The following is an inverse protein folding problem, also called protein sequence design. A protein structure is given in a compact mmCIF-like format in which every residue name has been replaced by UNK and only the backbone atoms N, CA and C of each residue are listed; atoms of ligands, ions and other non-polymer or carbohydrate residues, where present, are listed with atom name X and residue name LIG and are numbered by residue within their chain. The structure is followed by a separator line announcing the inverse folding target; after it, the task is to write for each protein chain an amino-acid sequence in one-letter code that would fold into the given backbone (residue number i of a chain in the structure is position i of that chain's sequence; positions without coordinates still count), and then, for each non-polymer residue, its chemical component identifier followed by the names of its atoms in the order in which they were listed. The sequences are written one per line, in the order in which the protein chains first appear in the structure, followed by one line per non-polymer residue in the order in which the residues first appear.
data_IF_830089067602
#
_entry.id   IF_830089067602
#
_cell.length_a   1.000
_cell.length_b   1.000
_cell.length_c   1.000
_cell.angle_alpha   90.00
_cell.angle_beta   90.00
_cell.angle_gamma   90.00
#
_symmetry.space_group_name_H-M   'P 1'
#
loop_
_entity.id
_entity.type
_entity.pdbx_description
1 polymer ?
#
# COMPACT_ATOMS: atom_id res chain seq x y z
N UNK A 1 -1.14 -2.62 5.99
CA UNK A 1 -1.43 -1.48 7.66
C UNK A 1 -2.59 -1.88 8.09
N UNK A 2 -3.78 -2.15 7.31
CA UNK A 2 -5.26 -1.79 8.27
C UNK A 2 -5.35 -3.63 8.83
N UNK A 3 -4.49 -4.51 8.39
CA UNK A 3 -4.82 -6.04 9.24
C UNK A 3 -3.83 -5.65 10.43
N UNK A 4 -3.03 -5.14 10.13
CA UNK A 4 -1.75 -4.75 11.54
C UNK A 4 -2.52 -4.23 12.69
N UNK A 5 -3.07 -2.84 12.11
CA UNK A 5 -3.75 -2.18 12.85
C UNK A 5 -5.28 -3.07 13.90
N UNK A 6 -5.66 -4.08 13.10
CA UNK A 6 -6.88 -4.79 13.63
C UNK A 6 -6.07 -6.22 14.58
N UNK A 7 -5.35 -6.12 14.18
CA UNK A 7 -4.76 -7.07 15.18
C UNK A 7 -4.51 -6.68 16.41
N UNK A 8 -3.68 -5.66 16.24
CA UNK A 8 -3.06 -4.23 17.55
C UNK A 8 -4.00 -4.13 18.33
N UNK A 9 -5.35 -3.58 17.85
CA UNK A 9 -6.36 -3.47 18.69
C UNK A 9 -6.98 -4.43 19.25
N UNK A 10 -7.06 -5.59 19.36
CA UNK A 10 -7.56 -7.06 19.30
C UNK A 10 -6.62 -7.97 20.38
N UNK A 11 -5.74 -7.08 20.22
CA UNK A 11 -3.89 -8.12 20.91
C UNK A 11 -4.56 -8.93 22.45
N UNK A 12 -5.15 -7.77 23.20
CA UNK A 12 -5.73 -8.21 24.78
C UNK A 12 -6.94 -9.60 24.71
N UNK A 13 -7.59 -9.30 23.34
CA UNK A 13 -8.81 -10.39 23.14
C UNK A 13 -8.84 -11.63 22.46
N UNK A 14 -7.22 -11.70 22.11
CA UNK A 14 -7.59 -12.92 20.77
C UNK A 14 -8.22 -13.57 20.35
N UNK A 15 -9.24 -12.53 19.83
CA UNK A 15 -10.21 -13.01 18.95
C UNK A 15 -10.21 -11.72 17.52
N UNK A 16 -10.97 -12.63 16.46
CA UNK A 16 -10.96 -12.17 15.25
C UNK A 16 -12.28 -11.06 15.42
N UNK A 17 -13.26 -11.71 15.75
CA UNK A 17 -14.96 -11.43 15.73
C UNK A 17 -15.10 -10.42 17.29
N UNK A 18 -15.01 -9.70 17.27
CA UNK A 18 -15.22 -8.49 18.55
C UNK A 18 -16.66 -8.83 19.06
N UNK A 19 -17.22 -9.15 20.20
CA UNK A 19 -18.25 -8.74 21.01
C UNK A 19 -18.88 -7.74 21.43
N UNK A 20 -19.82 -7.63 21.46
CA UNK A 20 -20.32 -5.95 22.35
C UNK A 20 -19.38 -5.74 23.37
N UNK A 21 -20.07 -6.73 24.03
CA UNK A 21 -18.97 -6.28 25.32
C UNK A 21 -17.40 -6.08 25.41
N UNK A 22 -16.90 -6.66 24.28
CA UNK A 22 -15.23 -6.33 23.80
C UNK A 22 -14.90 -5.02 23.29
N UNK A 23 -15.77 -4.81 22.62
CA UNK A 23 -15.89 -3.39 21.73
C UNK A 23 -15.21 -2.41 22.22
N UNK A 24 -15.40 -1.93 23.38
CA UNK A 24 -15.11 -1.01 24.50
C UNK A 24 -13.32 -0.88 24.61
N UNK A 25 -13.47 -2.44 25.06
CA UNK A 25 -11.53 -2.60 25.09
C UNK A 25 -10.58 -2.29 23.80
N UNK A 26 -11.32 -2.95 22.74
CA UNK A 26 -10.65 -2.74 21.40
C UNK A 26 -10.40 -1.11 21.03
N UNK A 27 -11.77 -0.33 21.31
CA UNK A 27 -11.73 0.88 20.52
C UNK A 27 -11.01 1.68 21.70
N UNK A 28 -10.83 0.94 22.66
CA UNK A 28 -9.66 1.89 23.95
C UNK A 28 -8.21 1.90 23.30
N UNK A 29 -8.65 0.07 23.21
CA UNK A 29 -6.59 0.24 22.68
C UNK A 29 -6.48 0.77 21.44
N UNK A 30 -7.33 0.63 20.27
CA UNK A 30 -6.94 1.19 19.17
C UNK A 30 -7.04 3.20 19.51
N UNK A 31 -7.50 3.59 20.07
CA UNK A 31 -7.29 4.99 20.71
C UNK A 31 -6.05 5.42 21.34
N UNK A 32 -5.69 4.76 21.82
CA UNK A 32 -3.94 4.49 22.80
C UNK A 32 -3.57 4.35 21.40
N UNK A 33 -3.18 3.48 20.86
CA UNK A 33 -2.21 3.09 19.83
C UNK A 33 -2.27 4.77 18.71
N UNK A 34 -3.14 4.96 17.94
CA UNK A 34 -3.26 6.57 17.56
C UNK A 34 -2.51 7.28 18.08
N UNK A 35 -3.20 7.45 19.44
CA UNK A 35 -2.27 9.01 20.06
C UNK A 35 -0.92 8.72 20.03
N UNK A 36 -0.06 7.35 20.33
CA UNK A 36 1.33 7.22 20.36
C UNK A 36 1.49 7.67 19.12
N UNK A 37 0.95 7.22 17.75
CA UNK A 37 1.51 7.21 16.30
C UNK A 37 1.13 8.89 16.17
N UNK A 38 0.35 9.44 16.63
CA UNK A 38 0.29 11.03 16.47
C UNK A 38 1.50 11.64 17.39
N UNK A 39 1.78 11.17 18.77
CA UNK A 39 2.78 12.03 19.22
C UNK A 39 4.35 11.61 18.95
N UNK A 40 4.32 10.31 18.65
CA UNK A 40 5.63 9.82 18.32
C UNK A 40 6.15 10.25 17.23
N UNK A 41 5.15 10.38 16.11
CA UNK A 41 5.59 10.44 14.46
C UNK A 41 4.46 11.19 13.71
N UNK A 42 3.71 11.84 14.50
CA UNK A 42 2.73 12.77 13.57
C UNK A 42 2.24 12.13 13.13
N UNK A 43 1.95 11.24 12.75
CA UNK A 43 0.61 10.39 11.86
C UNK A 43 -0.32 10.07 12.69
N UNK A 44 -1.38 10.11 11.49
CA UNK A 44 -2.98 9.91 11.62
C UNK A 44 -3.43 8.91 11.03
N UNK A 45 -3.32 7.82 12.01
CA UNK A 45 -4.04 6.50 11.14
C UNK A 45 -5.89 6.42 12.29
N UNK A 46 -6.21 5.26 10.80
CA UNK A 46 -7.51 4.64 11.17
C UNK A 46 -8.48 5.73 11.56
N UNK A 47 -8.62 7.08 10.67
CA UNK A 47 -9.72 8.11 10.63
C UNK A 47 -10.45 7.80 9.57
N UNK A 48 -11.57 7.83 9.76
CA UNK A 48 -12.66 8.18 8.91
C UNK A 48 -12.83 9.37 8.30
N UNK A 49 -12.51 9.78 7.28
CA UNK A 49 -13.04 11.07 6.73
C UNK A 49 -14.49 11.71 6.01
N UNK A 50 -14.57 12.53 6.16
CA UNK A 50 -16.33 12.78 5.96
C UNK A 50 -16.09 12.95 4.47
N UNK A 51 -17.17 12.60 3.89
CA UNK A 51 -16.81 12.24 2.79
C UNK A 51 -16.64 11.20 1.61
N UNK A 52 -16.05 9.60 2.84
CA UNK A 52 -15.86 8.22 2.67
C UNK A 52 -14.04 8.23 3.09
N UNK A 53 -13.89 6.97 2.28
CA UNK A 53 -12.29 6.87 3.02
C UNK A 53 -11.56 6.74 4.49
N UNK A 54 -10.97 6.71 4.77
CA UNK A 54 -9.79 6.27 6.04
C UNK A 54 -8.61 7.03 5.84
N UNK A 55 -7.90 7.71 6.72
CA UNK A 55 -6.87 8.07 6.76
C UNK A 55 -5.60 7.69 6.66
N UNK A 56 -5.96 6.09 6.65
CA UNK A 56 -4.98 4.69 5.56
C UNK A 56 -4.90 4.84 4.28
N UNK A 57 -4.48 6.20 3.74
CA UNK A 57 -4.31 5.99 2.34
C UNK A 57 -2.62 5.90 1.94
N UNK A 58 -2.10 5.80 0.66
CA UNK A 58 -0.64 5.18 0.15
C UNK A 58 0.19 6.23 1.22
N UNK A 59 0.36 7.01 1.49
CA UNK A 59 0.95 7.90 2.05
C UNK A 59 1.46 7.47 3.11
N UNK A 60 0.10 7.29 3.68
CA UNK A 60 0.41 7.00 5.52
C UNK A 60 1.16 5.59 5.32
N UNK A 61 0.07 4.47 4.42
CA UNK A 61 1.11 3.16 4.65
C UNK A 61 2.49 3.18 4.23
N UNK A 62 3.11 3.54 3.26
CA UNK A 62 4.40 3.96 3.05
C UNK A 62 5.01 4.70 4.46
N UNK A 63 4.72 5.40 4.86
CA UNK A 63 5.37 6.05 6.03
C UNK A 63 5.35 4.81 7.28
N UNK A 64 4.24 3.96 7.37
CA UNK A 64 4.00 2.83 8.34
C UNK A 64 4.83 1.83 8.21
N UNK A 65 5.61 1.67 7.22
CA UNK A 65 6.23 0.45 6.87
C UNK A 65 7.22 0.96 6.92
N UNK A 66 8.10 2.02 6.11
CA UNK A 66 9.33 2.69 6.42
C UNK A 66 10.04 2.67 7.92
N UNK A 67 8.93 2.84 8.86
CA UNK A 67 9.32 2.98 10.33
C UNK A 67 8.98 1.65 10.83
N UNK A 68 9.32 0.71 10.61
CA UNK A 68 8.50 -1.01 10.86
C UNK A 68 8.91 -1.18 12.46
N UNK A 69 10.44 -0.85 12.69
CA UNK A 69 10.33 -0.71 14.33
C UNK A 69 9.84 -0.29 15.52
N UNK A 70 9.35 1.50 14.77
CA UNK A 70 8.81 1.81 15.42
C UNK A 70 7.14 1.67 15.70
N UNK A 71 6.77 1.17 14.74
CA UNK A 71 5.67 0.99 14.35
C UNK A 71 5.54 -0.38 15.54
N UNK A 72 6.19 -1.80 15.11
CA UNK A 72 5.85 -2.39 16.00
C UNK A 72 5.97 -2.48 17.28
N UNK A 73 6.99 -1.55 17.90
CA UNK A 73 7.05 -0.80 18.96
C UNK A 73 5.76 -0.56 19.46
N UNK A 74 5.20 0.34 19.06
CA UNK A 74 3.77 1.32 18.98
C UNK A 74 2.59 0.44 19.36
N UNK A 75 2.60 -0.62 18.12
CA UNK A 75 1.18 -1.46 17.93
C UNK A 75 1.18 -2.66 19.05
N UNK A 76 2.79 -3.07 19.63
CA UNK A 76 2.98 -4.22 20.47
C UNK A 76 2.99 -5.69 19.69
N UNK A 77 2.89 -4.95 17.85
CA UNK A 77 3.27 -6.29 16.99
C UNK A 77 4.65 -7.45 16.82
N UNK A 78 4.62 -8.35 16.68
CA UNK A 78 5.76 -8.61 16.37
C UNK A 78 6.92 -8.31 14.98
N UNK A 79 8.56 -7.64 15.69
CA UNK A 79 8.56 -6.92 14.53
C UNK A 79 9.42 -7.44 13.51
N UNK A 80 9.56 -8.63 13.38
CA UNK A 80 10.22 -9.29 12.44
C UNK A 80 9.05 -9.48 11.18
N UNK A 81 7.46 -10.33 11.91
CA UNK A 81 6.67 -9.86 10.51
C UNK A 81 6.33 -8.56 10.27
N UNK A 82 6.03 -7.29 11.15
CA UNK A 82 6.07 -6.18 10.26
C UNK A 82 7.45 -5.84 9.37
N UNK A 83 8.64 -6.04 9.69
CA UNK A 83 9.76 -5.95 8.81
C UNK A 83 9.21 -6.96 7.70
N UNK A 84 9.13 -8.29 7.64
CA UNK A 84 9.23 -9.17 6.50
C UNK A 84 7.92 -8.44 5.60
N UNK A 85 6.55 -8.21 5.99
CA UNK A 85 5.91 -7.08 5.27
C UNK A 85 6.18 -6.00 4.58
N UNK A 86 6.94 -5.20 5.31
CA UNK A 86 7.40 -4.28 4.49
C UNK A 86 8.25 -4.76 3.24
N UNK A 87 9.22 -5.68 3.95
CA UNK A 87 10.18 -5.85 2.15
C UNK A 87 9.25 -7.07 1.59
N UNK A 88 8.48 -7.03 1.85
CA UNK A 88 7.77 -7.91 0.78
C UNK A 88 6.62 -6.89 -0.18
N UNK A 89 6.64 -5.71 0.32
CA UNK A 89 5.42 -4.90 -0.56
C UNK A 89 6.34 -3.76 -1.01
N UNK A 90 7.82 -3.54 -0.40
CA UNK A 90 9.03 -2.71 -1.38
C UNK A 90 9.03 -3.42 -2.36
N UNK A 91 9.64 -4.97 -2.61
CA UNK A 91 9.70 -6.02 -3.84
C UNK A 91 8.54 -5.96 -4.74
N UNK A 92 7.37 -5.57 -4.36
CA UNK A 92 6.24 -5.95 -5.22
C UNK A 92 6.52 -4.48 -6.11
N UNK A 93 6.68 -3.31 -4.98
CA UNK A 93 6.43 -1.89 -5.85
C UNK A 93 7.89 -1.44 -6.53
N UNK A 94 8.40 -2.26 -6.54
CA UNK A 94 10.29 -1.58 -6.97
C UNK A 94 10.51 -1.98 -8.57
N UNK A 95 8.94 -2.46 -9.23
CA UNK A 95 8.83 -2.31 -10.98
C UNK A 95 10.10 -3.15 -11.43
N UNK A 96 10.69 -3.86 -10.90
CA UNK A 96 12.10 -4.40 -11.20
C UNK A 96 10.72 -6.14 -11.07
N UNK A 97 11.69 -7.43 -12.02
CA UNK A 97 11.55 -8.99 -12.04
C UNK A 97 11.73 -9.21 -10.77
N UNK A 98 10.68 -9.88 -9.84
CA UNK A 98 11.37 -10.41 -9.06
C UNK A 98 11.52 -11.80 -9.37
N UNK A 99 12.51 -12.92 -8.07
CA UNK A 99 12.76 -13.83 -8.68
C UNK A 99 11.89 -14.88 -7.80
N UNK A 100 10.38 -15.27 -8.56
CA UNK A 100 9.76 -16.57 -7.92
C UNK A 100 9.57 -17.64 -6.94
N UNK A 101 10.59 -18.07 -7.32
CA UNK A 101 11.33 -19.09 -5.97
C UNK A 101 11.57 -18.57 -4.71
N UNK A 102 12.66 -17.63 -4.82
CA UNK A 102 12.69 -16.86 -3.55
C UNK A 102 12.03 -16.15 -2.59
N UNK A 103 10.72 -15.34 -3.79
CA UNK A 103 10.15 -14.87 -3.23
C UNK A 103 8.60 -15.63 -2.79
N UNK A 104 8.68 -16.94 -3.21
CA UNK A 104 7.54 -18.18 -2.68
C UNK A 104 7.92 -18.27 -1.07
N UNK A 105 9.67 -18.55 -1.08
CA UNK A 105 10.20 -19.09 0.18
C UNK A 105 9.85 -18.01 1.41
N UNK A 106 10.52 -16.29 0.68
CA UNK A 106 10.00 -15.70 1.49
C UNK A 106 8.63 -15.29 2.25
N UNK A 107 7.46 -15.77 1.00
CA UNK A 107 6.34 -15.79 1.60
C UNK A 107 5.10 -16.60 2.43
N UNK A 108 6.07 -17.79 2.29
CA UNK A 108 5.56 -18.63 3.07
C UNK A 108 5.84 -18.87 4.48
N UNK A 109 7.72 -18.36 4.39
CA UNK A 109 7.88 -18.16 5.97
C UNK A 109 7.27 -17.07 6.70
N UNK A 110 6.67 -16.09 5.61
CA UNK A 110 5.91 -15.03 6.20
C UNK A 110 4.46 -15.35 6.79
N UNK A 111 3.83 -16.15 6.38
CA UNK A 111 2.26 -16.70 6.45
C UNK A 111 2.83 -17.80 7.78
N UNK A 112 3.53 -18.75 7.77
CA UNK A 112 4.03 -19.31 8.97
C UNK A 112 3.92 -18.69 10.54
N UNK A 113 4.93 -17.24 10.02
CA UNK A 113 4.99 -16.56 10.86
C UNK A 113 3.50 -15.68 11.89
N UNK A 114 2.84 -15.26 10.59
CA UNK A 114 1.98 -14.78 10.82
C UNK A 114 0.92 -15.65 11.86
N UNK A 115 0.33 -17.02 11.61
CA UNK A 115 -0.21 -18.08 11.50
C UNK A 115 0.22 -18.45 13.08
N UNK A 116 1.47 -18.53 13.58
CA UNK A 116 1.87 -19.16 14.88
C UNK A 116 2.12 -18.06 15.69
N UNK A 117 1.70 -15.92 15.19
CA UNK A 117 1.81 -15.14 15.94
C UNK A 117 0.69 -15.06 16.60
N UNK A 118 -0.30 -15.16 15.25
CA UNK A 118 -2.09 -14.60 15.15
C UNK A 118 -2.69 -15.31 14.86
N UNK A 119 -2.81 -17.18 15.69
CA UNK A 119 -3.42 -17.79 15.08
C UNK A 119 -5.45 -17.45 15.29
N UNK A 120 -5.82 -16.50 16.16
CA UNK A 120 -6.66 -16.47 16.57
C UNK A 120 -7.65 -15.36 15.25
N UNK A 121 -6.56 -14.83 14.45
CA UNK A 121 -6.82 -13.72 13.76
C UNK A 121 -6.83 -14.33 11.72
N UNK A 122 -7.78 -14.62 11.33
CA UNK A 122 -8.00 -14.85 9.86
C UNK A 122 -7.23 -14.30 9.45
N UNK A 123 -6.60 -14.53 8.13
CA UNK A 123 -5.83 -13.71 7.39
C UNK A 123 -6.39 -12.97 6.47
N UNK A 124 -6.67 -11.60 6.07
CA UNK A 124 -7.21 -11.09 5.14
C UNK A 124 -7.31 -11.75 3.59
N UNK A 125 -7.98 -11.69 2.79
CA UNK A 125 -7.85 -12.28 1.03
C UNK A 125 -7.16 -10.96 0.27
N UNK A 126 -6.90 -10.13 0.52
CA UNK A 126 -5.38 -9.29 0.62
C UNK A 126 -3.75 -9.87 0.99
N UNK A 127 -3.94 -10.14 2.05
CA UNK A 127 -2.67 -10.42 2.74
C UNK A 127 -2.08 -11.90 1.83
N UNK A 128 -3.82 -12.85 2.54
CA UNK A 128 -3.50 -14.27 1.80
C UNK A 128 -3.84 -14.37 0.06
N UNK A 129 -3.86 -13.52 -0.69
CA UNK A 129 -3.26 -13.04 -2.17
C UNK A 129 -1.94 -12.87 -2.27
N UNK A 130 -1.53 -11.87 -1.38
CA UNK A 130 0.48 -11.36 -1.43
C UNK A 130 1.14 -12.60 -0.78
N UNK A 131 0.76 -13.37 -0.14
CA UNK A 131 1.32 -14.45 0.78
C UNK A 131 1.59 -15.42 0.22
N UNK A 132 0.19 -16.20 0.00
CA UNK A 132 0.00 -17.69 -0.93
C UNK A 132 0.21 -17.58 -2.24
N UNK A 133 -0.69 -16.36 -3.24
CA UNK A 133 -1.45 -16.66 -4.32
C UNK A 133 0.62 -15.81 -5.36
N UNK A 134 1.01 -15.26 -4.35
CA UNK A 134 1.70 -13.75 -4.82
C UNK A 134 2.75 -14.45 -5.72
N UNK A 135 3.39 -15.12 -5.31
CA UNK A 135 4.99 -16.04 -6.12
C UNK A 135 4.19 -16.84 -7.47
N UNK A 136 2.78 -17.19 -7.61
CA UNK A 136 2.23 -17.41 -8.83
C UNK A 136 1.99 -16.70 -9.70
N UNK A 137 1.31 -14.99 -9.07
CA UNK A 137 1.08 -14.39 -10.18
C UNK A 137 2.58 -13.88 -10.58
N UNK A 138 3.47 -13.77 -10.14
CA UNK A 138 4.62 -12.86 -10.19
C UNK A 138 5.09 -13.61 -11.70
N UNK A 139 5.24 -15.20 -11.65
CA UNK A 139 5.72 -15.77 -12.53
C UNK A 139 4.76 -15.84 -13.46
N UNK A 140 3.64 -15.75 -13.91
CA UNK A 140 2.56 -15.81 -14.66
C UNK A 140 2.85 -14.57 -14.88
N UNK A 141 3.19 -13.12 -14.61
CA UNK A 141 3.42 -11.87 -15.16
C UNK A 141 4.06 -11.75 -16.14
N UNK A 142 3.75 -10.89 -16.95
CA UNK A 142 4.67 -10.68 -18.58
C UNK A 142 5.77 -9.58 -17.95
N UNK A 143 5.26 -8.39 -17.26
CA UNK A 143 5.70 -7.21 -16.51
C UNK A 143 6.32 -7.35 -14.93
N UNK A 144 6.95 -6.97 -14.73
CA UNK A 144 6.99 -6.72 -12.96
C UNK A 144 6.00 -6.07 -12.57
N UNK A 145 5.09 -6.51 -11.61
CA UNK A 145 4.14 -6.74 -10.94
C UNK A 145 3.36 -5.12 -10.64
N UNK A 146 4.43 -4.38 -10.34
CA UNK A 146 4.77 -2.78 -9.80
C UNK A 146 4.55 -1.80 -11.00
N UNK A 147 4.56 -2.39 -11.94
CA UNK A 147 4.31 -2.03 -13.22
C UNK A 147 3.45 -2.04 -13.96
N UNK A 148 2.09 -3.05 -13.16
CA UNK A 148 0.87 -3.01 -13.51
C UNK A 148 -0.34 -2.28 -12.83
N UNK A 149 0.50 -1.45 -11.98
CA UNK A 149 -0.13 -0.61 -10.68
C UNK A 149 -1.17 0.10 -11.05
N UNK A 150 -2.01 0.38 -10.60
CA UNK A 150 -3.59 1.15 -10.60
C UNK A 150 -3.38 2.35 -10.20
N UNK A 151 -2.18 2.77 -9.75
CA UNK A 151 -1.85 4.28 -8.98
C UNK A 151 -1.73 5.39 -9.99
N UNK A 152 -1.27 4.79 -11.14
CA UNK A 152 -1.18 5.79 -11.73
C UNK A 152 -2.51 6.15 -12.25
N UNK A 153 -3.54 5.40 -12.63
CA UNK A 153 -4.48 5.67 -13.42
C UNK A 153 -5.80 6.65 -12.12
N UNK A 154 -5.25 6.04 -11.15
CA UNK A 154 -5.74 6.95 -9.89
C UNK A 154 -5.86 8.50 -9.50
N UNK A 155 -3.85 8.48 -9.57
CA UNK A 155 -3.53 9.94 -9.84
C UNK A 155 -3.83 10.92 -11.23
N UNK A 156 -4.41 10.19 -12.18
CA UNK A 156 -4.77 11.01 -13.37
C UNK A 156 -6.38 11.42 -13.00
N UNK A 157 -6.97 11.32 -11.97
CA UNK A 157 -8.38 11.62 -11.51
C UNK A 157 -7.94 13.22 -10.76
N UNK A 158 -6.89 13.11 -10.26
CA UNK A 158 -6.09 14.82 -10.06
C UNK A 158 -6.09 15.66 -10.98
N UNK A 159 -5.83 15.27 -12.54
CA UNK A 159 -5.47 15.60 -13.63
C UNK A 159 -6.56 15.92 -13.93
N UNK A 160 -8.10 14.91 -14.36
CA UNK A 160 -9.44 15.34 -14.81
C UNK A 160 -9.96 16.01 -13.99
N UNK A 161 -10.40 16.57 -12.76
CA UNK A 161 -10.91 17.16 -12.09
C UNK A 161 -9.85 18.93 -12.52
N UNK A 162 -8.76 18.84 -12.39
CA UNK A 162 -8.13 20.03 -12.96
C UNK A 162 -8.48 20.24 -14.27
N UNK A 163 -8.15 19.33 -15.30
CA UNK A 163 -8.77 19.86 -16.55
C UNK A 163 -10.39 20.13 -16.69
N UNK A 164 -11.49 19.85 -16.29
CA UNK A 164 -12.31 19.63 -15.74
C UNK A 164 -13.43 21.44 -15.06
N UNK A 165 -12.45 21.99 -14.50
CA UNK A 165 -12.35 23.07 -13.68
C UNK A 165 -11.26 24.21 -14.47
N UNK A 166 -10.01 24.10 -14.56
CA UNK A 166 -9.43 25.24 -15.35
C UNK A 166 -9.61 25.20 -17.01
N UNK A 167 -9.62 24.21 -17.63
CA UNK A 167 -9.75 24.17 -19.60
C UNK A 167 -10.32 24.09 -19.95
N UNK A 168 -11.77 23.26 -19.69
CA UNK A 168 -13.19 23.21 -20.48
C UNK A 168 -13.53 23.88 -20.36
N UNK A 169 -14.56 24.24 -21.61
CA UNK A 169 -15.84 25.34 -21.56
C UNK A 169 -17.13 24.99 -21.36
N UNK A 170 -17.98 25.56 -20.60
CA UNK A 170 -18.62 25.25 -19.30
C UNK A 170 -19.76 26.00 -19.93
N UNK A 171 -20.40 25.49 -21.40
CA UNK A 171 -21.58 26.07 -22.00
C UNK A 171 -22.61 24.45 -22.03
N UNK A 172 -21.72 23.52 -22.44
CA UNK A 172 -22.80 22.40 -22.38
C UNK A 172 -21.86 21.31 -21.49
N UNK A 173 -22.26 20.15 -21.04
CA UNK A 173 -21.38 18.90 -20.89
C UNK A 173 -21.03 18.19 -21.62
N UNK A 174 -21.62 17.77 -22.96
CA UNK A 174 -20.83 17.39 -24.20
C UNK A 174 -19.79 17.94 -24.66
N UNK A 175 -19.41 19.60 -24.28
CA UNK A 175 -18.82 20.49 -25.20
C UNK A 175 -17.30 20.13 -23.43
N UNK A 176 -17.61 19.92 -22.46
CA UNK A 176 -17.18 20.10 -21.71
C UNK A 176 -16.05 18.47 -21.26
N UNK A 177 -17.21 17.13 -21.73
CA UNK A 177 -16.06 16.08 -21.58
C UNK A 177 -15.53 15.89 -22.61
N UNK A 178 -15.80 16.81 -24.28
CA UNK A 178 -15.35 16.69 -25.49
C UNK A 178 -13.74 17.17 -25.10
N UNK A 179 -13.59 18.50 -24.18
CA UNK A 179 -12.58 19.11 -23.87
C UNK A 179 -11.64 18.12 -23.01
N UNK A 180 -11.84 17.73 -21.88
CA UNK A 180 -11.39 17.15 -20.98
C UNK A 180 -10.99 15.80 -21.99
N UNK A 181 -11.63 15.18 -22.63
CA UNK A 181 -11.10 14.54 -23.49
C UNK A 181 -9.85 14.30 -24.21
N UNK A 182 -10.13 15.36 -24.89
CA UNK A 182 -9.15 15.80 -25.90
C UNK A 182 -7.78 16.09 -25.21
N UNK A 183 -7.83 16.88 -23.85
CA UNK A 183 -6.87 17.49 -23.40
C UNK A 183 -6.24 15.99 -22.61
N UNK A 184 -6.85 15.24 -22.12
CA UNK A 184 -6.57 13.51 -21.56
C UNK A 184 -5.72 13.07 -22.73
N UNK A 185 -6.09 12.83 -24.03
CA UNK A 185 -5.32 12.41 -25.09
C UNK A 185 -4.27 13.19 -25.51
N UNK A 186 -3.68 14.42 -25.74
CA UNK A 186 -2.73 14.97 -25.65
C UNK A 186 -1.72 14.86 -24.28
N UNK A 187 -2.39 14.57 -23.67
CA UNK A 187 -1.76 14.45 -21.95
C UNK A 187 -0.70 13.26 -22.31
N UNK A 188 -1.29 12.18 -22.80
CA UNK A 188 -0.96 10.95 -22.75
C UNK A 188 -0.33 10.26 -23.85
N UNK A 189 -0.30 11.35 -25.26
CA UNK A 189 0.15 11.32 -26.50
C UNK A 189 1.79 10.92 -26.46
N UNK A 190 2.77 9.48 -26.68
CA UNK A 190 3.38 9.30 -26.61
C UNK A 190 4.96 10.15 -27.11
N UNK A 191 4.34 10.81 -28.24
CA UNK A 191 5.64 11.93 -29.58
C UNK A 191 5.67 13.26 -28.46
N UNK A 192 4.42 13.90 -27.98
CA UNK A 192 4.18 14.90 -26.68
C UNK A 192 5.25 14.74 -25.49
N UNK A 193 5.00 13.13 -25.08
CA UNK A 193 5.53 13.51 -23.76
C UNK A 193 6.92 13.67 -24.25
N UNK A 194 7.61 12.97 -25.40
CA UNK A 194 9.12 13.18 -24.92
C UNK A 194 9.64 14.56 -25.26
N UNK A 195 8.47 15.82 -25.64
CA UNK A 195 9.33 16.79 -25.76
C UNK A 195 8.50 17.98 -24.45
N UNK A 196 8.22 17.26 -23.74
CA UNK A 196 8.16 17.54 -22.35
C UNK A 196 8.87 17.50 -21.38
N UNK A 197 9.10 19.01 -20.34
CA UNK A 197 9.91 19.03 -19.53
C UNK A 197 10.21 17.67 -18.85
N UNK A 198 11.28 17.09 -18.42
CA UNK A 198 11.73 15.74 -17.11
C UNK A 198 11.50 16.71 -15.78
N UNK A 199 10.71 15.49 -15.00
CA UNK A 199 10.97 16.02 -13.57
C UNK A 199 11.95 15.30 -12.97
N UNK A 200 12.67 15.64 -12.17
CA UNK A 200 13.73 15.04 -11.29
C UNK A 200 13.39 13.65 -10.82
N UNK A 201 13.83 12.79 -11.03
CA UNK A 201 13.54 10.99 -10.66
C UNK A 201 14.29 11.00 -8.77
N UNK A 202 13.94 10.97 -7.92
CA UNK A 202 14.56 10.55 -6.87
C UNK A 202 14.55 9.15 -6.76
N UNK A 203 15.92 8.52 -7.15
CA UNK A 203 16.30 7.21 -6.68
C UNK A 203 15.95 7.14 -5.10
N UNK A 204 15.04 6.04 -4.59
CA UNK A 204 15.34 5.92 -3.34
C UNK A 204 15.99 4.12 -3.38
N UNK A 205 16.67 4.21 -2.25
CA UNK A 205 17.91 3.70 -1.53
C UNK A 205 17.02 2.36 -0.92
N UNK A 206 17.31 0.66 -2.24
CA UNK A 206 16.48 -0.32 -1.76
C UNK A 206 17.04 -1.15 -0.65
N UNK A 207 16.48 -1.62 -0.10
CA UNK A 207 16.87 -2.09 1.19
C UNK A 207 17.41 -3.15 0.74
N UNK A 208 18.81 -4.20 1.64
CA UNK A 208 19.62 -5.11 1.03
C UNK A 208 18.70 -6.12 1.01
N UNK A 209 17.52 -6.12 1.77
CA UNK A 209 16.92 -7.81 1.74
C UNK A 209 16.14 -8.03 0.64
N UNK A 210 15.13 -6.93 0.32
CA UNK A 210 14.59 -6.60 -1.26
C UNK A 210 15.63 -7.05 -2.15
N UNK A 211 16.76 -6.76 -2.29
CA UNK A 211 17.80 -7.42 -3.61
C UNK A 211 17.83 -8.64 -3.25
N UNK A 212 17.91 -9.38 -2.25
CA UNK A 212 18.06 -10.85 -2.63
C UNK A 212 16.59 -11.38 -3.64
N UNK A 213 15.30 -10.72 -3.32
CA UNK A 213 14.22 -11.34 -4.10
C UNK A 213 13.89 -10.74 -5.28
N UNK A 214 15.30 -9.86 -5.66
CA UNK A 214 15.35 -9.06 -7.14
C UNK A 214 16.07 -10.03 -7.65
N UNK A 215 15.48 -10.33 -9.51
CA UNK A 215 16.30 -11.04 -10.68
C UNK A 215 17.60 -9.95 -10.36
N UNK A 216 18.66 -10.69 -10.56
CA UNK A 216 19.52 -9.60 -10.92
C UNK A 216 20.04 -9.16 -12.43
N UNK A 217 20.16 -8.00 -12.46
CA UNK A 217 20.08 -7.59 -14.03
C UNK A 217 21.37 -8.25 -14.68
N UNK A 218 20.80 -9.17 -15.88
CA UNK A 218 22.14 -9.88 -16.66
C UNK A 218 22.71 -8.48 -16.68
N UNK A 219 24.21 -8.86 -17.30
CA UNK A 219 25.27 -8.15 -17.31
C UNK A 219 24.69 -7.90 -18.57
#
# INVERSE_FOLDING_TARGET
MECLIKIASSLELERWRCKMDDKKKRDERLQAIREEFRAALGLIISVVRPGGGTSNDGNTARKFFRIHAETARITGLNPELVFRLHIILEAINSRRPLNSTAFRDYCSKTADLFVSHYPWYYMPVTVHKVLIHGADIVEKSTQPVGSLSEEAQEASNKLFKNLREHFSFKAQRETVNRDVIQRLFAHSDPLVYKYRRELPVKELDIIPEVEMLLISDPE
#
